data_IF_948029099198
#
_entry.id   IF_948029099198
#
_cell.length_a   1.000
_cell.length_b   1.000
_cell.length_c   1.000
_cell.angle_alpha   90.00
_cell.angle_beta   90.00
_cell.angle_gamma   90.00
#
_symmetry.space_group_name_H-M   'P 1'
#
loop_
_entity.id
_entity.type
_entity.pdbx_description
1 polymer ?
#
# COMPACT_ATOMS: atom_id res chain seq x y z
N UNK A 1 66.60 34.23 29.57
CA UNK A 1 65.34 35.09 29.60
C UNK A 1 64.80 35.19 31.04
N UNK A 2 64.49 36.32 31.53
CA UNK A 2 63.55 36.17 33.17
C UNK A 2 62.46 35.40 33.25
N UNK A 3 62.61 34.56 34.36
CA UNK A 3 61.51 33.94 35.12
C UNK A 3 60.15 34.38 34.18
N UNK A 4 59.65 35.87 34.38
CA UNK A 4 58.47 35.99 33.96
C UNK A 4 58.09 36.16 32.31
N UNK A 5 59.24 36.04 31.69
CA UNK A 5 59.19 35.60 30.02
C UNK A 5 59.35 34.29 29.78
N UNK A 6 58.99 33.42 30.24
CA UNK A 6 59.16 32.15 30.24
C UNK A 6 57.86 31.89 30.94
N UNK A 7 57.41 31.96 31.74
CA UNK A 7 55.79 31.93 32.44
C UNK A 7 55.04 32.87 31.78
N UNK A 8 55.38 33.68 31.08
CA UNK A 8 54.69 34.21 29.38
C UNK A 8 54.12 33.20 28.48
N UNK A 9 55.59 33.12 28.42
CA UNK A 9 55.75 31.87 26.68
C UNK A 9 54.83 30.33 26.93
N UNK A 10 55.12 29.66 28.28
CA UNK A 10 54.29 28.80 28.59
C UNK A 10 53.15 28.82 28.63
N UNK A 11 52.32 30.10 29.47
CA UNK A 11 51.10 30.67 29.43
C UNK A 11 50.35 30.62 28.24
N UNK A 12 51.00 31.45 27.26
CA UNK A 12 50.95 31.93 25.66
C UNK A 12 50.43 30.53 25.13
N UNK A 13 51.65 29.45 25.41
CA UNK A 13 51.39 28.19 24.13
C UNK A 13 50.33 27.13 25.10
N UNK A 14 50.21 27.25 25.97
CA UNK A 14 48.86 26.30 26.97
C UNK A 14 47.52 27.12 26.73
N UNK A 15 47.27 28.34 26.24
CA UNK A 15 46.46 28.92 25.77
C UNK A 15 46.15 28.59 24.21
N UNK A 16 47.15 28.89 23.45
CA UNK A 16 46.96 28.66 22.12
C UNK A 16 46.38 26.89 21.90
N UNK A 17 47.13 25.76 22.63
CA UNK A 17 46.67 24.70 22.41
C UNK A 17 45.57 24.45 23.38
N UNK A 18 45.06 24.92 24.08
CA UNK A 18 43.47 24.89 24.83
C UNK A 18 42.51 25.48 23.84
N UNK A 19 42.84 26.60 23.01
CA UNK A 19 42.23 26.89 21.99
C UNK A 19 42.03 26.57 21.16
N UNK A 20 43.13 25.47 20.49
CA UNK A 20 43.25 24.71 19.39
C UNK A 20 41.98 23.80 19.71
N UNK A 21 42.49 22.91 20.85
CA UNK A 21 41.50 21.89 20.93
C UNK A 21 39.94 22.50 21.27
N UNK A 22 39.38 23.36 21.50
CA UNK A 22 38.17 23.59 21.78
C UNK A 22 37.40 24.18 19.70
N UNK A 23 38.37 25.05 19.39
CA UNK A 23 38.34 24.91 17.62
C UNK A 23 38.06 23.36 17.25
N UNK A 24 38.91 22.50 17.10
CA UNK A 24 39.00 21.12 16.96
C UNK A 24 37.46 20.13 17.37
N UNK A 25 36.60 20.72 18.42
CA UNK A 25 35.71 20.06 18.67
C UNK A 25 34.38 21.00 18.37
N UNK A 26 34.78 22.14 18.19
CA UNK A 26 33.55 22.72 17.61
C UNK A 26 33.54 22.53 15.71
N UNK A 27 34.53 22.35 15.13
CA UNK A 27 34.83 21.97 13.43
C UNK A 27 34.04 20.36 14.03
N UNK A 28 34.64 19.70 14.59
CA UNK A 28 33.70 18.22 14.72
C UNK A 28 31.93 18.24 15.01
N UNK A 29 31.78 18.87 15.81
CA UNK A 29 30.58 19.26 16.17
C UNK A 29 29.51 19.92 15.34
N UNK A 30 30.13 20.81 14.36
CA UNK A 30 29.48 21.08 13.26
C UNK A 30 29.54 20.05 11.74
N UNK A 31 30.42 19.24 11.74
CA UNK A 31 30.74 18.58 10.40
C UNK A 31 29.64 17.14 11.23
N UNK A 32 29.54 17.04 12.29
CA UNK A 32 28.66 15.87 13.12
C UNK A 32 27.16 16.33 12.89
N UNK A 33 26.81 17.58 13.08
CA UNK A 33 25.53 18.47 13.16
C UNK A 33 25.14 18.31 11.57
N UNK A 34 25.90 18.73 10.41
CA UNK A 34 25.69 18.58 8.69
C UNK A 34 25.43 17.01 8.53
N UNK A 35 26.60 16.15 9.18
CA UNK A 35 26.29 14.52 8.74
C UNK A 35 24.23 14.43 9.02
N UNK A 36 24.31 14.68 10.00
CA UNK A 36 22.96 14.24 10.76
C UNK A 36 21.90 14.71 9.86
N UNK A 37 22.16 16.19 9.59
CA UNK A 37 20.96 17.13 8.83
C UNK A 37 20.78 16.45 7.36
N UNK A 38 21.85 16.06 6.38
CA UNK A 38 22.01 15.39 5.48
C UNK A 38 21.55 13.72 5.19
N UNK A 39 21.41 13.00 6.73
CA UNK A 39 20.95 11.65 6.64
C UNK A 39 19.17 11.59 6.97
N UNK A 40 18.69 12.48 7.59
CA UNK A 40 17.49 13.03 7.73
C UNK A 40 16.98 13.27 6.50
N UNK A 41 17.82 13.98 5.42
CA UNK A 41 17.22 14.63 4.18
C UNK A 41 16.91 13.95 2.98
N UNK A 42 18.06 12.80 3.33
CA UNK A 42 18.07 11.98 2.56
C UNK A 42 16.77 10.68 2.68
N UNK A 43 17.13 10.25 4.25
CA UNK A 43 15.35 9.66 4.37
C UNK A 43 14.39 10.16 4.66
N UNK A 44 14.42 11.65 3.93
CA UNK A 44 12.77 12.13 3.86
C UNK A 44 12.58 11.96 2.07
N UNK A 45 13.73 12.18 1.68
CA UNK A 45 13.39 11.76 0.16
C UNK A 45 13.00 10.40 -0.13
N UNK A 46 13.92 9.54 0.48
CA UNK A 46 13.06 8.30 0.01
C UNK A 46 11.50 8.15 0.71
N UNK A 47 11.32 8.48 1.55
CA UNK A 47 10.01 8.13 2.27
C UNK A 47 8.80 9.04 1.27
N UNK A 48 9.32 9.96 0.93
CA UNK A 48 8.43 10.74 -0.02
C UNK A 48 8.68 10.22 -1.16
N UNK A 49 9.39 9.88 -2.05
CA UNK A 49 9.60 8.79 -3.45
C UNK A 49 8.32 7.48 -3.17
N UNK A 50 8.60 6.77 -1.55
CA UNK A 50 7.64 5.59 -1.38
C UNK A 50 6.38 5.97 -1.25
N UNK A 51 6.14 6.98 -0.61
CA UNK A 51 4.78 7.35 -0.19
C UNK A 51 4.06 7.48 -1.90
N UNK A 52 4.85 8.55 -2.74
CA UNK A 52 4.53 8.61 -4.06
C UNK A 52 4.24 7.09 -5.10
N UNK A 53 4.80 6.35 -4.27
CA UNK A 53 4.79 4.68 -4.80
C UNK A 53 3.33 4.21 -4.95
N UNK A 54 3.34 4.49 -3.18
CA UNK A 54 2.49 4.09 -2.86
C UNK A 54 1.08 4.69 -3.28
N UNK A 55 0.72 5.39 -3.33
CA UNK A 55 -0.12 6.73 -4.11
C UNK A 55 -0.47 6.19 -5.24
N UNK A 56 0.81 6.06 -6.55
CA UNK A 56 0.21 5.36 -7.32
C UNK A 56 -0.46 4.06 -7.72
N UNK A 57 0.25 2.90 -6.61
CA UNK A 57 -0.36 1.43 -6.45
C UNK A 57 -1.72 1.66 -5.55
N UNK A 58 -2.34 2.08 -4.90
CA UNK A 58 -3.38 2.70 -4.00
C UNK A 58 -4.36 3.03 -5.21
N UNK A 59 -4.31 4.05 -6.25
CA UNK A 59 -5.34 4.70 -6.55
C UNK A 59 -5.36 3.74 -8.15
N UNK A 60 -4.60 2.83 -8.63
CA UNK A 60 -4.59 1.59 -9.77
C UNK A 60 -5.24 0.65 -9.02
N UNK A 61 -5.02 0.38 -7.44
CA UNK A 61 -6.02 -0.68 -6.99
C UNK A 61 -7.66 -0.22 -6.36
N UNK A 62 -7.57 1.29 -6.32
CA UNK A 62 -9.05 2.05 -6.05
C UNK A 62 -9.85 1.57 -7.33
N UNK A 63 -9.08 1.95 -8.12
CA UNK A 63 -9.73 1.55 -9.91
C UNK A 63 -10.32 -0.03 -10.04
N UNK A 64 -9.02 -0.57 -9.82
CA UNK A 64 -9.92 -2.19 -10.00
C UNK A 64 -10.42 -2.62 -9.38
N UNK A 65 -10.83 -2.12 -7.77
CA UNK A 65 -12.08 -2.48 -6.56
C UNK A 65 -13.59 -1.85 -7.49
N UNK A 66 -13.25 -0.36 -7.91
CA UNK A 66 -14.37 -0.17 -8.73
C UNK A 66 -15.04 -0.66 -9.58
N UNK A 67 -14.09 -1.16 -10.56
CA UNK A 67 -14.33 -2.29 -11.43
C UNK A 67 -15.15 -3.59 -10.69
N UNK A 68 -14.42 -4.02 -10.08
CA UNK A 68 -15.07 -5.28 -9.27
C UNK A 68 -16.78 -4.93 -8.74
N UNK A 69 -16.29 -3.52 -7.87
CA UNK A 69 -17.81 -3.46 -7.94
C UNK A 69 -18.73 -3.56 -8.80
N UNK A 70 -18.41 -2.33 -9.84
CA UNK A 70 -19.74 -2.61 -11.50
C UNK A 70 -19.92 -3.91 -11.42
N UNK A 71 -18.83 -4.71 -11.87
CA UNK A 71 -19.02 -6.14 -12.36
C UNK A 71 -20.02 -6.89 -11.39
N UNK A 72 -19.80 -6.77 -9.85
CA UNK A 72 -20.57 -7.38 -8.90
C UNK A 72 -22.08 -6.97 -9.37
N UNK A 73 -22.54 -5.59 -9.19
CA UNK A 73 -23.60 -4.61 -9.32
C UNK A 73 -23.93 -5.15 -10.90
N UNK A 74 -23.82 -5.46 -11.95
CA UNK A 74 -24.21 -6.16 -12.90
C UNK A 74 -24.19 -7.19 -12.86
N UNK A 75 -23.81 -8.22 -12.24
CA UNK A 75 -24.36 -9.97 -11.80
C UNK A 75 -25.45 -9.74 -11.17
N UNK A 76 -25.65 -9.19 -10.23
CA UNK A 76 -26.56 -8.94 -9.23
C UNK A 76 -27.91 -8.60 -10.06
N UNK A 77 -27.89 -7.11 -10.80
CA UNK A 77 -29.00 -6.65 -11.49
C UNK A 77 -29.51 -7.80 -13.06
N UNK A 78 -28.52 -9.10 -13.24
CA UNK A 78 -28.66 -9.56 -14.35
C UNK A 78 -28.75 -10.96 -13.80
N UNK A 79 -29.03 -11.67 -12.59
CA UNK A 79 -29.00 -12.66 -11.62
C UNK A 79 -28.93 -13.52 -12.64
N UNK A 80 -30.35 -13.94 -12.94
CA UNK A 80 -31.09 -15.40 -13.79
C UNK A 80 -30.30 -14.83 -15.03
N UNK A 81 -29.51 -14.26 -15.62
CA UNK A 81 -28.66 -14.41 -16.82
C UNK A 81 -27.53 -14.82 -16.90
N UNK A 82 -27.00 -14.83 -15.76
CA UNK A 82 -25.92 -14.96 -15.33
C UNK A 82 -25.25 -16.14 -15.71
N UNK A 83 -24.10 -16.53 -16.83
CA UNK A 83 -23.66 -17.44 -17.26
C UNK A 83 -21.68 -16.53 -17.57
N UNK A 84 -21.40 -17.69 -18.31
CA UNK A 84 -20.01 -17.32 -18.72
C UNK A 84 -19.21 -15.73 -19.78
N UNK A 85 -20.47 -16.07 -20.56
CA UNK A 85 -20.18 -14.55 -21.92
C UNK A 85 -20.60 -13.31 -20.93
N UNK A 86 -21.67 -13.41 -20.29
CA UNK A 86 -22.26 -12.22 -19.63
C UNK A 86 -21.05 -11.81 -18.67
N UNK A 87 -20.37 -12.40 -17.89
CA UNK A 87 -19.19 -12.33 -16.76
C UNK A 87 -18.24 -11.61 -17.84
N UNK A 88 -17.89 -12.32 -18.65
CA UNK A 88 -16.28 -11.88 -19.32
C UNK A 88 -16.85 -10.34 -20.12
N UNK A 89 -17.58 -10.29 -21.01
CA UNK A 89 -18.63 -9.02 -21.39
C UNK A 89 -18.12 -8.23 -20.24
N UNK A 90 -18.99 -8.08 -18.85
CA UNK A 90 -18.98 -6.98 -17.81
C UNK A 90 -17.54 -6.95 -17.61
N UNK A 91 -16.73 -8.21 -17.18
CA UNK A 91 -15.24 -7.59 -16.94
C UNK A 91 -14.48 -7.08 -17.86
N UNK A 92 -14.80 -7.39 -19.17
CA UNK A 92 -14.07 -6.78 -20.15
C UNK A 92 -14.37 -5.21 -20.19
N UNK A 93 -15.55 -4.74 -19.93
CA UNK A 93 -15.75 -3.48 -19.85
C UNK A 93 -15.43 -2.89 -18.60
N UNK A 94 -14.90 -3.43 -17.63
CA UNK A 94 -14.65 -3.00 -16.45
C UNK A 94 -13.61 -4.10 -15.84
N UNK A 95 -12.28 -3.95 -16.37
CA UNK A 95 -11.44 -4.90 -15.76
C UNK A 95 -10.72 -4.92 -14.13
N UNK A 96 -10.66 -5.77 -13.87
CA UNK A 96 -9.75 -5.68 -12.53
C UNK A 96 -9.01 -7.19 -12.02
N UNK A 97 -9.33 -8.00 -12.95
CA UNK A 97 -8.33 -9.31 -13.22
C UNK A 97 -6.87 -8.52 -13.63
N UNK A 98 -5.70 -8.84 -13.04
CA UNK A 98 -4.37 -8.75 -13.30
C UNK A 98 -3.28 -9.28 -13.16
N UNK A 99 -2.22 -8.72 -13.91
CA UNK A 99 -0.47 -9.40 -13.27
C UNK A 99 0.04 -8.29 -13.53
N UNK A 100 0.80 -8.56 -12.65
CA UNK A 100 2.14 -7.77 -13.02
C UNK A 100 3.17 -7.76 -13.91
N UNK A 101 3.62 -7.95 -14.86
CA UNK A 101 4.71 -8.07 -16.11
C UNK A 101 6.43 -8.20 -15.37
N UNK A 102 7.23 -8.66 -15.82
CA UNK A 102 8.38 -8.66 -15.12
C UNK A 102 8.93 -7.13 -15.59
N UNK A 103 8.44 -6.16 -16.11
CA UNK A 103 8.61 -4.99 -15.88
C UNK A 103 7.82 -4.31 -15.23
N UNK A 104 7.65 -4.67 -14.20
CA UNK A 104 6.38 -3.65 -13.46
C UNK A 104 5.22 -3.24 -14.20
N UNK A 105 4.61 -3.57 -15.39
CA UNK A 105 3.79 -2.90 -16.09
C UNK A 105 2.80 -3.61 -15.34
N UNK A 106 1.10 -3.18 -15.58
CA UNK A 106 0.15 -3.66 -15.37
C UNK A 106 -0.32 -4.06 -16.18
N UNK A 107 -0.86 -5.68 -16.74
CA UNK A 107 -1.81 -6.45 -17.66
C UNK A 107 -3.26 -6.32 -16.77
N UNK A 108 -4.19 -6.19 -17.65
CA UNK A 108 -5.58 -6.28 -17.16
C UNK A 108 -5.72 -8.10 -17.75
N UNK A 109 -6.57 -8.60 -17.25
CA UNK A 109 -6.41 -10.03 -17.86
C UNK A 109 -7.92 -10.18 -18.88
N UNK A 110 -7.66 -9.67 -19.83
CA UNK A 110 -8.76 -9.50 -20.91
C UNK A 110 -9.19 -10.05 -22.50
N UNK A 111 -8.10 -10.92 -22.98
CA UNK A 111 -7.70 -11.71 -23.78
C UNK A 111 -8.51 -12.82 -23.57
N UNK A 112 -9.31 -13.66 -24.76
CA UNK A 112 -10.23 -14.97 -24.94
C UNK A 112 -9.10 -15.60 -23.98
N UNK A 113 -7.75 -16.18 -24.21
CA UNK A 113 -6.61 -16.89 -23.67
C UNK A 113 -6.85 -16.77 -21.79
N UNK A 114 -7.26 -15.50 -21.69
CA UNK A 114 -7.46 -15.38 -20.00
C UNK A 114 -8.52 -16.51 -19.48
N UNK A 115 -9.62 -16.42 -20.02
CA UNK A 115 -10.59 -16.80 -19.73
C UNK A 115 -11.22 -18.23 -19.94
N UNK A 116 -10.21 -18.92 -20.53
CA UNK A 116 -10.09 -20.45 -20.38
C UNK A 116 -10.18 -21.17 -18.79
N UNK A 117 -9.39 -20.84 -18.00
CA UNK A 117 -10.04 -20.92 -16.73
C UNK A 117 -9.86 -20.30 -15.73
N UNK A 118 -10.29 -18.86 -15.85
CA UNK A 118 -10.28 -17.34 -15.35
C UNK A 118 -11.43 -17.19 -14.76
N UNK A 119 -12.42 -17.52 -15.83
CA UNK A 119 -14.08 -16.83 -15.58
C UNK A 119 -14.54 -16.76 -14.24
N UNK A 120 -14.33 -18.30 -13.59
CA UNK A 120 -14.82 -18.27 -12.40
C UNK A 120 -14.09 -17.11 -10.97
N UNK A 121 -13.30 -17.03 -11.62
CA UNK A 121 -12.43 -15.96 -10.52
C UNK A 121 -13.25 -14.51 -10.59
N UNK A 122 -13.98 -14.23 -11.77
CA UNK A 122 -14.53 -13.11 -11.69
C UNK A 122 -15.18 -12.70 -10.42
N UNK A 123 -16.18 -13.99 -10.30
CA UNK A 123 -16.79 -13.47 -8.86
C UNK A 123 -16.81 -13.77 -8.13
N UNK A 124 -15.41 -15.04 -7.89
CA UNK A 124 -14.59 -15.33 -6.32
C UNK A 124 -13.38 -14.39 -6.59
N UNK A 125 -12.84 -13.61 -7.01
CA UNK A 125 -11.15 -12.86 -6.76
C UNK A 125 -11.91 -11.80 -5.86
N UNK A 126 -10.75 -11.72 -4.91
CA UNK A 126 -11.21 -10.48 -4.06
C UNK A 126 -10.12 -9.44 -3.73
N UNK A 127 -8.73 -9.77 -5.31
CA UNK A 127 -8.15 -8.78 -5.23
C UNK A 127 -7.20 -8.27 -4.11
N UNK A 128 -6.14 -9.30 -4.17
CA UNK A 128 -5.09 -8.93 -3.17
C UNK A 128 -4.60 -7.67 -2.61
N UNK A 129 -4.55 -6.59 -1.57
CA UNK A 129 -3.65 -5.87 -1.57
C UNK A 129 -1.58 -6.20 -1.52
N UNK A 130 -1.18 -6.40 -2.59
CA UNK A 130 -0.04 -7.09 -2.58
C UNK A 130 0.67 -5.42 -2.68
N UNK A 131 0.81 -4.49 -1.40
CA UNK A 131 1.59 -3.41 -1.86
C UNK A 131 3.11 -3.84 -1.02
N UNK A 132 4.20 -3.30 -1.83
CA UNK A 132 5.58 -3.39 -1.34
C UNK A 132 5.77 -3.27 -0.28
N UNK A 133 6.78 -3.81 0.84
CA UNK A 133 6.39 -3.47 2.36
C UNK A 133 7.48 -2.16 2.31
N UNK A 134 6.65 -1.05 2.43
CA UNK A 134 7.17 0.31 2.18
C UNK A 134 8.16 0.42 3.76
N UNK A 135 9.44 0.95 3.07
CA UNK A 135 10.60 1.69 4.09
C UNK A 135 10.09 2.25 5.50
N UNK A 136 8.74 2.67 5.96
CA UNK A 136 8.17 2.48 6.99
C UNK A 136 9.07 1.51 7.96
N UNK A 137 8.90 0.56 7.49
CA UNK A 137 9.52 -0.64 8.22
C UNK A 137 10.99 -0.27 8.58
N UNK A 138 11.37 0.20 7.69
CA UNK A 138 13.04 0.29 7.67
C UNK A 138 13.03 1.45 8.65
N UNK A 139 12.13 2.37 8.62
CA UNK A 139 12.42 3.94 9.42
C UNK A 139 11.90 3.62 10.71
N UNK A 140 10.68 2.78 11.20
CA UNK A 140 11.10 2.37 12.11
C UNK A 140 11.96 1.46 13.04
N UNK A 141 12.40 0.26 12.29
CA UNK A 141 13.65 -0.49 12.82
C UNK A 141 14.79 -0.23 12.88
N UNK A 142 14.83 1.15 11.85
CA UNK A 142 16.74 2.37 12.06
C UNK A 142 16.27 2.70 13.04
N UNK A 143 15.19 2.82 13.54
CA UNK A 143 14.80 4.51 14.84
C UNK A 143 14.82 5.60 14.35
N UNK A 144 15.09 5.77 13.07
CA UNK A 144 15.18 6.95 12.58
C UNK A 144 13.88 8.05 12.08
N UNK A 145 12.64 7.06 12.71
CA UNK A 145 11.76 8.20 13.04
C UNK A 145 11.34 8.98 13.77
N UNK A 146 12.74 8.50 15.30
CA UNK A 146 12.64 9.25 16.35
C UNK A 146 13.28 11.04 16.05
N UNK A 147 14.53 10.79 15.19
CA UNK A 147 15.13 11.72 15.04
C UNK A 147 14.25 12.79 14.02
N UNK A 148 13.02 12.52 13.15
CA UNK A 148 12.25 13.29 12.72
C UNK A 148 11.79 14.30 14.04
N UNK A 149 12.21 15.62 14.41
CA UNK A 149 11.91 15.97 15.52
C UNK A 149 10.64 16.65 15.51
N UNK A 150 9.80 16.90 14.33
CA UNK A 150 8.60 17.17 14.34
C UNK A 150 7.91 15.77 14.86
N UNK A 151 6.93 16.00 16.08
CA UNK A 151 6.20 15.19 16.57
C UNK A 151 4.78 15.20 15.75
N UNK A 152 4.24 16.16 15.32
CA UNK A 152 2.81 15.67 14.62
C UNK A 152 3.45 15.16 12.85
N UNK A 153 4.47 15.49 12.38
CA UNK A 153 5.23 14.05 11.02
C UNK A 153 5.09 12.76 11.36
N UNK A 154 5.84 12.52 12.66
CA UNK A 154 5.78 11.07 13.62
C UNK A 154 4.51 10.84 13.42
N UNK A 155 3.36 10.98 13.97
CA UNK A 155 2.16 10.90 14.35
C UNK A 155 1.34 10.92 13.17
N UNK A 156 1.26 11.29 12.22
CA UNK A 156 0.62 11.25 10.88
C UNK A 156 1.23 9.87 10.50
N UNK A 157 2.80 9.88 10.37
CA UNK A 157 3.63 8.52 9.96
C UNK A 157 2.80 7.30 10.55
N UNK A 158 3.04 7.20 11.63
CA UNK A 158 2.31 6.28 12.66
C UNK A 158 0.63 5.86 11.93
N UNK A 159 -0.27 7.13 12.05
CA UNK A 159 -1.52 7.16 11.57
C UNK A 159 -1.44 6.43 10.70
N UNK A 160 -1.21 6.35 9.28
CA UNK A 160 -0.75 6.17 8.23
C UNK A 160 -0.38 4.40 8.04
N UNK A 161 0.19 4.18 8.82
CA UNK A 161 0.81 2.73 9.31
C UNK A 161 -0.25 1.95 9.50
N UNK A 162 -0.70 2.71 11.04
CA UNK A 162 -2.11 1.98 11.56
C UNK A 162 -3.36 1.72 10.98
N UNK A 163 -3.43 2.89 9.44
CA UNK A 163 -4.74 3.02 9.02
C UNK A 163 -4.52 1.93 7.58
N UNK A 164 -3.29 1.57 7.38
CA UNK A 164 -3.36 0.21 6.34
C UNK A 164 -3.17 -0.87 7.31
N UNK A 165 -2.63 -1.23 7.99
CA UNK A 165 -3.07 -2.40 8.99
C UNK A 165 -4.09 -2.60 9.54
N UNK A 166 -5.21 -1.66 10.23
CA UNK A 166 -6.41 -2.05 10.62
C UNK A 166 -7.35 -1.88 10.11
N UNK A 167 -7.29 -0.86 9.18
CA UNK A 167 -8.52 -1.00 8.34
C UNK A 167 -8.75 -1.70 6.66
N UNK A 168 -7.25 -1.36 5.93
CA UNK A 168 -6.92 -1.90 4.76
C UNK A 168 -6.84 -3.33 4.43
N UNK A 169 -6.53 -4.07 5.13
CA UNK A 169 -6.21 -5.14 5.72
C UNK A 169 -7.30 -6.61 5.85
N UNK A 170 -7.97 -5.78 7.02
CA UNK A 170 -9.23 -5.95 7.84
C UNK A 170 -9.98 -5.91 6.61
N UNK A 171 -10.29 -5.21 5.92
CA UNK A 171 -11.77 -5.37 5.16
C UNK A 171 -11.03 -6.20 3.97
N UNK A 172 -9.86 -6.24 3.66
CA UNK A 172 -9.36 -7.33 2.58
C UNK A 172 -9.79 -8.52 2.77
N UNK A 173 -9.67 -8.99 4.41
CA UNK A 173 -9.81 -10.27 4.91
C UNK A 173 -11.06 -10.49 4.80
N UNK A 174 -12.16 -10.05 4.52
CA UNK A 174 -13.80 -9.60 4.97
C UNK A 174 -14.36 -10.35 3.74
N UNK A 175 -13.74 -9.34 2.89
CA UNK A 175 -14.48 -10.02 1.19
C UNK A 175 -13.20 -10.88 1.06
N UNK A 176 -12.24 -11.40 1.05
CA UNK A 176 -11.61 -12.78 1.54
C UNK A 176 -12.49 -13.91 1.05
N UNK A 177 -12.66 -13.79 3.06
CA UNK A 177 -13.47 -14.66 3.59
C UNK A 177 -15.10 -14.64 3.04
N UNK A 178 -15.68 -13.64 2.37
CA UNK A 178 -17.17 -14.07 1.62
C UNK A 178 -16.71 -14.52 0.05
N UNK A 179 -15.51 -14.62 -0.15
CA UNK A 179 -15.29 -14.63 -1.59
C UNK A 179 -14.81 -16.50 -1.15
N UNK A 180 -14.34 -17.02 -0.14
CA UNK A 180 -14.11 -17.94 -0.24
C UNK A 180 -15.33 -19.24 0.41
N UNK A 181 -16.55 -18.25 0.69
CA UNK A 181 -17.65 -18.89 1.05
C UNK A 181 -18.72 -18.76 -0.88
N UNK A 182 -18.42 -18.40 -1.27
CA UNK A 182 -18.71 -17.81 -2.99
C UNK A 182 -18.36 -19.30 -3.35
N UNK A 183 -16.80 -19.40 -3.27
CA UNK A 183 -15.99 -20.45 -3.72
C UNK A 183 -16.45 -21.99 -3.59
N UNK A 184 -16.89 -22.11 -2.27
CA UNK A 184 -16.59 -23.38 -1.19
C UNK A 184 -18.64 -23.59 -1.71
N UNK A 185 -19.54 -22.33 -2.19
CA UNK A 185 -20.64 -22.89 -2.75
C UNK A 185 -20.61 -23.55 -4.02
N UNK A 186 -19.94 -22.97 -4.55
CA UNK A 186 -19.28 -23.56 -6.23
C UNK A 186 -19.29 -25.62 -5.85
N UNK A 187 -18.00 -25.62 -5.05
CA UNK A 187 -17.61 -27.00 -4.62
C UNK A 187 -18.37 -27.46 -4.49
N UNK A 188 -19.71 -27.29 -3.35
CA UNK A 188 -20.45 -28.04 -3.30
C UNK A 188 -21.77 -28.33 -3.93
N UNK A 189 -21.78 -27.80 -4.92
CA UNK A 189 -22.67 -28.01 -6.33
C UNK A 189 -22.40 -29.28 -7.06
N UNK A 190 -20.57 -28.94 -6.81
CA UNK A 190 -20.29 -30.50 -7.83
C UNK A 190 -20.12 -31.54 -6.99
N UNK A 191 -19.66 -31.51 -5.54
CA UNK A 191 -19.83 -32.67 -5.06
C UNK A 191 -21.09 -33.11 -4.73
N UNK A 192 -22.05 -32.79 -4.74
CA UNK A 192 -23.60 -33.22 -4.69
C UNK A 192 -24.25 -33.56 -5.53
N UNK A 193 -23.42 -33.75 -6.59
CA UNK A 193 -23.71 -34.11 -8.39
C UNK A 193 -23.55 -35.26 -8.64
N UNK A 194 -24.21 -36.15 -8.46
CA UNK A 194 -24.47 -37.49 -9.58
C UNK A 194 -23.53 -37.76 -10.82
N UNK A 195 -23.50 -36.99 -11.52
CA UNK A 195 -22.50 -36.79 -12.68
C UNK A 195 -21.49 -35.30 -12.88
N UNK A 196 -20.33 -36.09 -13.35
CA UNK A 196 -19.30 -34.28 -13.14
C UNK A 196 -20.05 -33.36 -13.70
N UNK A 197 -20.19 -32.18 -13.21
CA UNK A 197 -20.30 -31.09 -13.74
C UNK A 197 -19.31 -29.89 -13.77
N UNK A 198 -19.53 -29.05 -14.93
CA UNK A 198 -18.72 -28.32 -15.20
C UNK A 198 -19.09 -26.63 -14.27
N UNK A 199 -18.00 -25.98 -13.95
CA UNK A 199 -18.49 -24.18 -13.30
C UNK A 199 -19.62 -23.39 -14.00
N UNK A 200 -19.17 -23.93 -15.10
CA UNK A 200 -20.17 -23.17 -15.69
C UNK A 200 -21.76 -23.60 -16.09
N UNK A 201 -21.72 -25.18 -16.08
CA UNK A 201 -23.19 -25.38 -15.79
C UNK A 201 -24.09 -25.25 -14.23
N UNK A 202 -23.16 -24.76 -13.32
CA UNK A 202 -23.36 -24.41 -12.42
C UNK A 202 -23.56 -22.92 -12.09
N UNK A 203 -23.18 -22.04 -12.49
CA UNK A 203 -23.86 -20.85 -12.86
C UNK A 203 -25.01 -20.67 -13.78
N UNK A 204 -25.19 -21.70 -14.52
CA UNK A 204 -26.30 -21.49 -15.70
C UNK A 204 -27.56 -22.13 -15.14
N UNK A 205 -27.49 -23.09 -14.29
CA UNK A 205 -28.81 -24.05 -13.75
C UNK A 205 -28.54 -24.10 -12.64
N UNK A 206 -28.01 -23.69 -11.70
CA UNK A 206 -27.73 -24.66 -10.15
C UNK A 206 -27.75 -23.29 -9.23
N UNK A 207 -28.09 -21.68 -10.04
CA UNK A 207 -27.75 -20.65 -9.23
C UNK A 207 -29.29 -20.45 -7.97
N UNK A 208 -29.43 -20.56 -6.60
CA UNK A 208 -29.98 -20.58 -5.66
C UNK A 208 -29.83 -18.61 -4.82
N UNK A 209 -30.94 -18.44 -4.30
CA UNK A 209 -30.45 -17.79 -3.01
C UNK A 209 -29.46 -17.51 -2.12
N UNK A 210 -28.67 -18.35 -1.88
CA UNK A 210 -27.87 -18.78 -1.01
C UNK A 210 -26.62 -17.94 -1.77
N UNK A 211 -26.37 -18.27 -3.51
CA UNK A 211 -25.05 -17.53 -4.06
C UNK A 211 -25.77 -15.84 -4.20
N UNK A 212 -27.18 -15.51 -4.38
CA UNK A 212 -27.29 -13.81 -4.46
C UNK A 212 -26.95 -13.57 -3.02
N UNK A 213 -27.15 -14.21 -2.11
CA UNK A 213 -26.97 -13.58 -0.99
C UNK A 213 -25.37 -13.40 -0.72
N UNK A 214 -25.07 -14.41 -1.04
CA UNK A 214 -23.41 -13.81 -0.87
C UNK A 214 -23.03 -13.25 -2.03
N UNK A 215 -23.52 -12.70 -3.13
CA UNK A 215 -23.09 -11.64 -4.00
C UNK A 215 -23.59 -10.41 -3.44
N UNK A 216 -25.00 -10.06 -2.79
CA UNK A 216 -25.04 -8.86 -2.24
C UNK A 216 -24.21 -8.95 -1.03
N UNK A 217 -23.76 -9.62 -0.32
CA UNK A 217 -22.76 -10.12 0.44
C UNK A 217 -21.17 -8.76 0.38
N UNK A 218 -21.03 -9.84 -0.94
CA UNK A 218 -19.71 -9.33 -1.12
C UNK A 218 -19.72 -7.81 -2.26
N UNK A 219 -20.70 -7.45 -2.81
CA UNK A 219 -21.31 -5.68 -2.90
C UNK A 219 -20.83 -5.11 -1.84
N UNK A 220 -21.09 -5.42 -0.62
CA UNK A 220 -21.37 -4.46 0.65
C UNK A 220 -19.76 -4.72 0.84
N UNK A 221 -18.88 -5.92 0.80
CA UNK A 221 -17.57 -5.67 1.31
C UNK A 221 -16.45 -4.98 0.24
N UNK A 222 -16.74 -4.82 -0.89
CA UNK A 222 -16.04 -4.07 -1.50
C UNK A 222 -16.21 -2.60 -1.44
N UNK A 223 -17.35 -2.37 -1.04
CA UNK A 223 -17.73 -0.89 -0.96
C UNK A 223 -16.70 -0.80 0.24
N UNK A 224 -16.60 -1.63 1.25
CA UNK A 224 -15.78 -0.82 2.88
C UNK A 224 -14.28 -1.14 2.32
N UNK A 225 -14.07 -2.13 1.20
CA UNK A 225 -12.43 -1.59 0.62
C UNK A 225 -12.52 -0.48 0.24
N UNK A 226 -13.32 -0.44 -0.90
CA UNK A 226 -13.29 1.10 -1.78
C UNK A 226 -13.10 2.21 -0.53
N UNK A 227 -13.83 2.43 0.41
CA UNK A 227 -14.09 3.48 1.43
C UNK A 227 -12.93 3.49 2.18
N UNK A 228 -12.26 2.61 2.82
CA UNK A 228 -11.44 2.39 3.80
C UNK A 228 -9.73 2.54 2.84
N UNK A 229 -9.43 2.43 1.66
CA UNK A 229 -8.53 2.59 0.65
C UNK A 229 -8.54 4.28 0.26
N UNK A 230 -9.77 4.51 0.18
CA UNK A 230 -10.00 6.31 -0.26
C UNK A 230 -9.40 6.83 1.03
N UNK A 231 -9.64 6.35 1.92
CA UNK A 231 -9.23 7.49 3.21
C UNK A 231 -7.56 7.12 3.41
N UNK A 232 -7.39 5.73 3.26
CA UNK A 232 -5.90 5.81 3.46
C UNK A 232 -5.14 6.44 2.42
N UNK A 233 -5.61 6.64 1.05
CA UNK A 233 -5.05 7.38 -0.10
C UNK A 233 -4.96 8.30 0.36
N UNK A 234 -5.88 9.53 1.18
CA UNK A 234 -6.09 11.03 1.63
C UNK A 234 -5.00 10.93 2.25
N UNK A 235 -4.93 10.03 3.59
CA UNK A 235 -3.52 9.90 4.47
C UNK A 235 -2.30 9.99 3.73
N UNK A 236 -2.10 9.12 3.27
CA UNK A 236 -0.93 9.38 2.14
C UNK A 236 -0.73 10.70 1.37
N UNK A 237 -1.97 11.59 0.83
CA UNK A 237 -1.89 12.33 -0.12
C UNK A 237 -1.46 13.82 0.97
N UNK A 238 -2.17 13.26 2.41
CA UNK A 238 -1.80 14.54 3.21
C UNK A 238 -0.51 14.54 3.93
N UNK A 239 -0.05 13.30 4.23
CA UNK A 239 1.27 13.19 4.66
C UNK A 239 2.48 13.93 3.96
N UNK A 240 2.45 13.01 2.16
CA UNK A 240 3.18 13.71 1.42
C UNK A 240 3.07 15.09 1.61
N UNK A 241 2.30 15.81 1.18
CA UNK A 241 2.45 17.59 1.10
C UNK A 241 2.77 17.90 2.59
N UNK A 242 2.98 17.80 3.56
CA UNK A 242 3.20 17.69 4.64
C UNK A 242 5.10 17.24 4.99
N UNK A 243 5.43 16.71 4.27
CA UNK A 243 6.98 16.68 4.16
C UNK A 243 7.68 17.28 2.88
N UNK A 244 6.49 17.46 2.02
CA UNK A 244 7.35 18.34 1.34
C UNK A 244 7.46 19.81 1.15
N UNK A 245 6.33 20.52 2.28
CA UNK A 245 6.07 21.75 2.60
C UNK A 245 7.64 21.98 4.01
N UNK A 246 7.46 20.77 4.69
CA UNK A 246 8.84 20.87 5.69
C UNK A 246 10.20 20.81 5.69
N UNK A 247 10.02 20.12 4.44
CA UNK A 247 11.39 19.81 3.85
C UNK A 247 11.38 19.95 2.66
N UNK A 248 12.69 20.98 2.20
CA UNK A 248 12.43 21.11 0.67
C UNK A 248 13.28 20.24 -0.38
N UNK A 249 12.19 19.44 -0.37
CA UNK A 249 12.55 18.35 -1.30
C UNK A 249 12.20 18.74 -2.64
N UNK A 250 13.31 18.68 -3.28
CA UNK A 250 13.16 19.39 -4.91
C UNK A 250 12.26 18.04 -5.55
N UNK A 251 11.50 18.92 -6.40
CA UNK A 251 10.40 18.20 -7.24
C UNK A 251 10.80 17.42 -8.27
N UNK A 252 11.20 15.74 -8.19
CA UNK A 252 11.55 14.79 -9.27
C UNK A 252 10.24 14.89 -10.24
#
# INVERSE_FOLDING_TARGET
MRKKELFFKYSLEFAVIVIGILISFYIQRLSDEKRELREINESIATLSYEIQTNINYCDEHLKQLQNMQIVNDSILNNYDFLNKVNLINWHNKHPFGHSYLEDGKLRYWTNDSDYDNLYLWMITWWNTFAQNEIYFKSLISKGLLLNIEDSSIREDIESVYVTKKKRVEVNESLLKANSDKIFLWVENQRDNSTKSITRDEIFNYKKDLKLKNLLEDRSFRINLRIMSLKNYLSSLKSLKSKLEDRFSIPLS
#
